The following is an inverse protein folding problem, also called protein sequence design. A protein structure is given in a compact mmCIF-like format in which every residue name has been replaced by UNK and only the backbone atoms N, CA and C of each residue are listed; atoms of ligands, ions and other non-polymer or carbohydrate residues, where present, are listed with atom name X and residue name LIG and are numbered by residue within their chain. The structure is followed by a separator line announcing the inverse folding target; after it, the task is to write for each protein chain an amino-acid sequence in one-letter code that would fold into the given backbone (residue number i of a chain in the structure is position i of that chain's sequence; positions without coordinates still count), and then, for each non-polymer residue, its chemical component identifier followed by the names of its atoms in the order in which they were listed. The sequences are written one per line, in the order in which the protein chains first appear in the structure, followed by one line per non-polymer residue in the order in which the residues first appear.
data_IF_135325806173
#
_entry.id   IF_135325806173
#
_cell.length_a   1.000
_cell.length_b   1.000
_cell.length_c   1.000
_cell.angle_alpha   90.00
_cell.angle_beta   90.00
_cell.angle_gamma   90.00
#
_symmetry.space_group_name_H-M   'P 1'
#
loop_
_entity.id
_entity.type
_entity.pdbx_description
1 polymer ?
#
# COMPACT_ATOMS: atom_id res chain seq x y z
N UNK A 1 20.47 -13.62 -30.33
CA UNK A 1 19.37 -14.66 -29.70
C UNK A 1 17.95 -14.47 -31.16
N UNK A 2 18.20 -15.34 -31.67
CA UNK A 2 16.85 -15.21 -32.59
C UNK A 2 15.56 -15.58 -31.44
N UNK A 3 14.28 -15.18 -31.91
CA UNK A 3 13.13 -15.28 -31.59
C UNK A 3 12.83 -16.85 -30.96
N UNK A 4 12.98 -17.54 -31.38
CA UNK A 4 13.26 -19.10 -31.29
C UNK A 4 13.92 -19.63 -30.04
N UNK A 5 14.94 -19.09 -30.35
CA UNK A 5 16.10 -19.40 -29.32
C UNK A 5 16.29 -18.81 -27.52
N UNK A 6 14.82 -18.05 -27.26
CA UNK A 6 14.42 -17.39 -26.37
C UNK A 6 14.64 -18.23 -24.85
N UNK A 7 15.37 -18.95 -24.14
CA UNK A 7 15.39 -19.86 -22.85
C UNK A 7 15.53 -19.46 -21.86
N UNK A 8 14.17 -18.94 -21.06
CA UNK A 8 14.58 -18.41 -19.46
C UNK A 8 15.80 -18.96 -18.84
N UNK A 9 16.51 -18.46 -18.03
CA UNK A 9 17.18 -18.48 -17.29
C UNK A 9 17.04 -19.55 -16.23
N UNK A 10 17.26 -20.65 -16.19
CA UNK A 10 17.21 -22.02 -15.49
C UNK A 10 16.97 -21.33 -13.71
N UNK A 11 15.96 -21.53 -13.02
CA UNK A 11 14.95 -21.50 -11.75
C UNK A 11 14.08 -19.87 -11.64
N UNK A 12 14.31 -19.31 -13.04
CA UNK A 12 13.28 -18.35 -12.99
C UNK A 12 11.78 -18.42 -12.64
N UNK A 13 11.39 -19.78 -13.49
CA UNK A 13 10.06 -20.13 -13.60
C UNK A 13 9.79 -21.59 -12.80
N UNK A 14 8.60 -21.52 -12.30
CA UNK A 14 8.63 -23.04 -11.53
C UNK A 14 7.14 -23.60 -12.30
N UNK A 15 6.90 -24.35 -12.64
CA UNK A 15 6.11 -25.30 -13.15
C UNK A 15 4.67 -25.14 -11.64
N UNK A 16 3.99 -24.65 -12.34
CA UNK A 16 2.37 -24.27 -11.61
C UNK A 16 1.96 -25.93 -11.27
N UNK A 17 1.47 -25.92 -9.97
CA UNK A 17 0.86 -27.04 -9.24
C UNK A 17 -0.14 -27.12 -9.64
N UNK A 18 -0.81 -28.14 -10.89
CA UNK A 18 -2.38 -29.05 -11.18
C UNK A 18 -3.29 -29.39 -10.15
N UNK A 19 -4.06 -28.62 -9.20
CA UNK A 19 -4.57 -29.17 -8.88
C UNK A 19 -5.71 -30.40 -9.34
N UNK A 20 -6.51 -31.63 -8.91
CA UNK A 20 -7.36 -31.97 -9.50
C UNK A 20 -7.42 -33.02 -10.58
N UNK A 21 -5.84 -33.30 -10.66
CA UNK A 21 -5.61 -34.11 -12.15
C UNK A 21 -4.98 -35.24 -11.93
N UNK A 22 -6.00 -36.10 -11.65
CA UNK A 22 -5.89 -37.56 -11.62
C UNK A 22 -5.15 -38.06 -9.81
N UNK A 23 -5.02 -39.33 -9.89
CA UNK A 23 -4.33 -40.04 -8.35
C UNK A 23 -2.46 -39.70 -8.82
N UNK A 24 -1.78 -39.69 -10.01
CA UNK A 24 -0.54 -39.69 -9.67
C UNK A 24 0.02 -38.74 -9.63
N UNK A 25 -0.67 -37.62 -9.70
CA UNK A 25 -0.22 -36.33 -9.55
C UNK A 25 0.10 -35.60 -8.32
N UNK A 26 -0.14 -36.81 -7.21
CA UNK A 26 -0.28 -36.93 -5.56
C UNK A 26 -1.49 -35.79 -5.20
N UNK A 27 -2.03 -34.53 -6.12
CA UNK A 27 -3.20 -33.37 -5.88
C UNK A 27 -4.68 -34.44 -6.18
N UNK A 28 -4.77 -35.15 -6.82
CA UNK A 28 -6.28 -35.79 -7.04
C UNK A 28 -7.54 -36.10 -6.24
N UNK A 29 -7.50 -36.70 -5.75
CA UNK A 29 -9.19 -36.97 -5.63
C UNK A 29 -9.45 -35.94 -4.40
N UNK A 30 -8.67 -35.13 -3.63
CA UNK A 30 -9.06 -34.26 -2.61
C UNK A 30 -8.27 -33.12 -2.77
N UNK A 31 -7.46 -32.69 -4.16
CA UNK A 31 -7.04 -31.47 -3.98
C UNK A 31 -6.54 -30.84 -2.70
N UNK A 32 -6.02 -31.55 -2.24
CA UNK A 32 -5.09 -31.18 -1.11
C UNK A 32 -5.59 -30.82 0.32
N UNK A 33 -7.38 -30.76 -0.08
CA UNK A 33 -7.93 -30.00 0.95
C UNK A 33 -8.45 -30.91 2.16
N UNK A 34 -8.05 -32.50 2.40
CA UNK A 34 -8.13 -33.81 3.19
C UNK A 34 -10.16 -34.07 2.88
N UNK A 35 -10.25 -34.20 3.93
CA UNK A 35 -11.76 -35.13 3.88
C UNK A 35 -12.50 -34.19 4.10
N UNK A 36 -13.87 -34.62 4.63
CA UNK A 36 -15.53 -33.69 4.85
C UNK A 36 -14.85 -32.69 5.87
N UNK A 37 -15.34 -31.26 5.95
CA UNK A 37 -14.80 -30.20 7.20
C UNK A 37 -15.28 -28.86 6.53
N UNK A 38 -15.39 -28.04 7.26
CA UNK A 38 -15.24 -26.39 6.57
C UNK A 38 -14.31 -25.76 5.92
N UNK A 39 -13.13 -26.17 6.04
CA UNK A 39 -11.94 -26.20 5.08
C UNK A 39 -11.74 -26.27 3.48
N UNK A 40 -12.83 -27.71 3.52
CA UNK A 40 -12.91 -28.63 2.16
C UNK A 40 -13.79 -28.03 1.17
N UNK A 41 -14.59 -27.12 1.88
CA UNK A 41 -15.98 -26.50 0.64
C UNK A 41 -15.28 -25.39 -0.18
N UNK A 42 -15.95 -25.30 -0.70
CA UNK A 42 -15.90 -24.21 -2.07
C UNK A 42 -15.86 -22.52 -1.51
N UNK A 43 -16.69 -22.27 0.18
CA UNK A 43 -16.52 -21.04 0.39
C UNK A 43 -16.17 -20.88 1.80
N UNK A 44 -14.91 -20.87 1.97
CA UNK A 44 -14.20 -21.00 3.67
C UNK A 44 -13.78 -19.42 3.96
N UNK A 45 -14.81 -19.08 4.16
CA UNK A 45 -14.64 -17.42 4.74
C UNK A 45 -14.49 -17.49 6.09
N UNK A 46 -13.25 -17.67 6.46
CA UNK A 46 -13.06 -17.78 8.15
C UNK A 46 -11.88 -16.62 8.06
N UNK A 47 -11.88 -15.48 8.86
CA UNK A 47 -11.64 -14.31 8.83
C UNK A 47 -9.86 -14.84 9.30
N UNK A 48 -8.89 -14.81 8.76
CA UNK A 48 -7.36 -15.09 9.68
C UNK A 48 -7.15 -14.86 11.39
N UNK A 49 -8.09 -13.97 11.74
CA UNK A 49 -7.96 -13.86 12.87
C UNK A 49 -8.88 -14.56 13.79
N UNK A 50 -9.76 -15.57 13.46
CA UNK A 50 -10.60 -16.33 13.82
C UNK A 50 -10.27 -17.19 15.25
N UNK A 51 -10.45 -17.36 16.47
CA UNK A 51 -9.86 -18.46 17.24
C UNK A 51 -10.68 -19.18 17.93
N UNK A 52 -11.80 -19.72 16.67
CA UNK A 52 -12.59 -20.98 17.02
C UNK A 52 -13.95 -20.28 17.95
N UNK A 53 -14.41 -18.87 17.90
CA UNK A 53 -15.51 -18.45 19.35
C UNK A 53 -14.97 -17.93 20.63
N UNK A 54 -13.78 -17.80 20.45
CA UNK A 54 -13.03 -16.79 21.66
C UNK A 54 -12.63 -15.60 20.80
N UNK A 55 -12.52 -14.85 22.05
CA UNK A 55 -11.97 -13.31 21.81
C UNK A 55 -10.99 -13.12 20.89
N UNK A 56 -11.04 -12.60 20.25
CA UNK A 56 -9.55 -12.17 19.08
C UNK A 56 -8.15 -12.07 20.05
N UNK A 57 -7.28 -12.16 19.14
CA UNK A 57 -5.62 -11.49 20.22
C UNK A 57 -5.78 -10.20 20.09
N UNK A 58 -6.62 -9.82 18.84
CA UNK A 58 -6.17 -7.84 18.54
C UNK A 58 -7.25 -7.47 19.40
N UNK A 59 -8.70 -8.39 19.95
CA UNK A 59 -9.26 -7.32 21.34
C UNK A 59 -8.82 -7.79 22.11
N UNK A 60 -8.28 -8.96 22.72
CA UNK A 60 -7.78 -9.17 23.77
C UNK A 60 -6.58 -8.11 24.40
N UNK A 61 -5.33 -7.83 23.77
CA UNK A 61 -4.48 -7.17 24.06
C UNK A 61 -4.73 -5.72 23.44
N UNK A 62 -4.24 -4.35 24.98
CA UNK A 62 -4.88 -3.14 24.46
C UNK A 62 -4.19 -2.48 23.49
N UNK A 63 -4.95 -1.12 23.30
CA UNK A 63 -4.56 -0.60 22.23
C UNK A 63 -3.12 0.11 22.54
N UNK A 64 -2.69 0.33 21.39
CA UNK A 64 -0.95 1.22 21.58
C UNK A 64 -1.09 2.86 22.36
N UNK A 65 -0.41 2.59 22.91
CA UNK A 65 -0.24 3.74 23.94
C UNK A 65 -0.30 4.64 22.79
N UNK A 66 -1.08 6.05 23.30
CA UNK A 66 -0.73 7.26 23.15
C UNK A 66 -1.51 7.19 21.46
N UNK A 67 -1.50 8.84 21.04
CA UNK A 67 -1.88 9.08 19.60
C UNK A 67 -0.77 8.97 18.57
N UNK A 68 -1.37 8.66 17.21
CA UNK A 68 -0.54 9.00 16.38
C UNK A 68 0.20 10.71 15.77
N UNK A 69 1.16 11.24 16.37
CA UNK A 69 1.08 12.32 15.86
C UNK A 69 1.38 12.74 14.43
N UNK A 70 0.46 12.85 13.45
CA UNK A 70 0.70 13.58 12.19
C UNK A 70 1.67 14.53 11.36
N UNK A 71 2.24 15.52 12.59
CA UNK A 71 3.44 16.89 12.20
C UNK A 71 4.61 16.18 12.90
N UNK A 72 4.40 15.00 13.00
CA UNK A 72 6.45 14.51 13.37
C UNK A 72 7.05 14.84 11.99
N UNK A 73 7.98 15.43 11.75
CA UNK A 73 9.06 15.88 11.19
C UNK A 73 10.05 14.40 11.27
N UNK A 74 10.32 13.93 10.21
CA UNK A 74 10.97 13.00 9.99
C UNK A 74 11.80 13.37 9.01
N UNK A 75 13.28 13.69 9.81
CA UNK A 75 14.76 13.53 9.25
C UNK A 75 15.53 12.65 8.44
N UNK A 76 15.96 12.67 7.09
CA UNK A 76 16.97 11.72 6.92
C UNK A 76 18.21 12.21 7.46
N UNK A 77 18.41 10.23 8.24
CA UNK A 77 19.51 10.52 8.89
C UNK A 77 20.80 9.80 8.39
N UNK A 78 22.02 10.29 8.79
CA UNK A 78 23.31 10.30 7.88
C UNK A 78 24.23 9.92 8.69
N UNK A 79 24.39 8.60 9.00
CA UNK A 79 25.64 8.28 9.93
C UNK A 79 27.51 8.98 9.30
N UNK A 80 28.13 9.05 10.13
CA UNK A 80 29.63 9.65 9.98
C UNK A 80 30.39 8.62 8.69
N UNK A 81 29.84 6.83 8.93
CA UNK A 81 30.16 5.90 8.24
C UNK A 81 30.55 5.91 6.75
N UNK A 82 29.32 6.53 6.54
CA UNK A 82 28.90 6.58 4.72
C UNK A 82 29.50 8.10 4.68
N UNK A 83 29.72 9.22 5.30
CA UNK A 83 30.87 10.11 4.77
C UNK A 83 32.49 9.54 4.26
N UNK A 84 32.78 9.10 4.56
CA UNK A 84 33.91 8.18 4.39
C UNK A 84 34.25 7.78 2.91
N UNK A 85 33.01 8.04 2.09
CA UNK A 85 33.02 7.70 0.85
C UNK A 85 33.42 9.10 0.10
N UNK A 86 33.57 10.13 0.62
CA UNK A 86 33.86 11.60 -0.05
C UNK A 86 35.02 11.81 0.23
N UNK A 87 35.91 12.27 -0.58
CA UNK A 87 37.06 12.86 -0.97
C UNK A 87 37.80 13.91 0.03
N UNK A 88 38.71 14.05 0.49
CA UNK A 88 39.20 15.12 1.82
C UNK A 88 38.85 16.49 0.87
N UNK A 89 38.86 17.15 2.37
CA UNK A 89 38.59 19.04 1.87
C UNK A 89 37.41 19.03 0.81
N UNK A 90 36.16 18.10 0.88
CA UNK A 90 35.33 18.08 0.13
C UNK A 90 33.80 19.25 1.03
N UNK A 91 32.94 19.63 0.34
CA UNK A 91 31.87 20.36 1.14
C UNK A 91 30.27 19.32 0.53
N UNK A 92 30.23 18.88 1.93
CA UNK A 92 29.08 18.42 1.55
C UNK A 92 27.90 19.10 2.10
N UNK A 93 26.97 19.01 0.85
CA UNK A 93 26.10 19.81 0.78
C UNK A 93 24.27 18.44 0.70
N UNK A 94 23.31 18.99 0.94
CA UNK A 94 22.49 18.44 0.72
C UNK A 94 22.17 17.80 -1.11
N UNK A 95 22.42 18.56 -1.83
CA UNK A 95 22.49 18.12 -2.95
C UNK A 95 23.40 16.83 -3.30
N UNK A 96 24.88 16.92 -3.30
CA UNK A 96 25.43 16.32 -3.23
C UNK A 96 25.41 14.81 -2.61
N UNK A 97 24.64 14.91 -1.79
CA UNK A 97 24.38 13.42 -0.62
C UNK A 97 23.08 12.63 -1.69
N UNK A 98 22.17 13.66 -2.68
CA UNK A 98 21.28 12.89 -3.22
C UNK A 98 22.13 12.59 -4.67
N UNK A 99 22.96 13.25 -5.29
CA UNK A 99 23.53 13.17 -6.28
C UNK A 99 24.68 11.41 -5.91
N UNK A 100 25.35 11.22 -5.12
CA UNK A 100 26.08 10.51 -4.77
C UNK A 100 25.45 9.05 -4.06
N UNK A 101 23.77 9.19 -3.95
CA UNK A 101 22.61 8.37 -3.81
C UNK A 101 22.69 8.00 -2.29
N UNK A 102 23.75 8.60 -1.40
CA UNK A 102 23.69 8.21 0.33
C UNK A 102 22.44 8.72 0.49
N UNK A 103 21.66 9.51 0.50
CA UNK A 103 20.20 9.22 0.70
C UNK A 103 19.23 10.20 -0.40
N UNK A 104 17.88 9.14 -0.10
CA UNK A 104 17.17 9.15 -1.43
C UNK A 104 16.20 10.70 -1.83
N UNK A 105 15.62 10.84 -0.12
CA UNK A 105 14.92 12.44 -0.16
C UNK A 105 15.49 12.66 1.10
N UNK A 106 15.06 14.08 1.45
CA UNK A 106 16.17 14.91 2.27
C UNK A 106 14.62 15.26 3.05
N UNK A 107 13.65 14.65 3.04
CA UNK A 107 12.33 14.92 3.67
C UNK A 107 12.30 16.12 4.41
N UNK A 108 12.14 16.54 5.70
CA UNK A 108 12.25 17.33 6.31
C UNK A 108 13.82 18.45 6.69
N UNK A 109 14.76 17.60 6.14
CA UNK A 109 16.03 17.70 6.49
C UNK A 109 16.87 16.24 6.84
N UNK A 110 18.08 17.13 6.85
CA UNK A 110 18.82 16.40 7.25
C UNK A 110 19.60 16.41 8.76
N UNK A 111 19.57 14.97 9.37
CA UNK A 111 20.78 14.79 10.93
C UNK A 111 21.28 13.95 10.95
N UNK A 112 22.46 14.77 11.31
CA UNK A 112 24.22 13.83 11.12
C UNK A 112 24.44 13.25 12.46
N UNK A 113 24.06 11.94 12.77
CA UNK A 113 24.41 11.17 13.99
C UNK A 113 25.83 10.38 14.40
N UNK A 114 26.49 10.34 15.37
CA UNK A 114 27.85 10.20 15.30
C UNK A 114 28.62 8.51 15.26
N UNK A 115 27.73 7.79 14.77
CA UNK A 115 27.66 6.35 14.84
C UNK A 115 28.76 5.90 13.62
N UNK A 116 30.06 5.53 13.89
CA UNK A 116 31.19 4.93 14.18
C UNK A 116 32.42 6.45 13.45
N UNK A 117 33.64 6.23 13.28
CA UNK A 117 34.58 6.93 12.73
C UNK A 117 34.45 8.07 11.53
N UNK A 118 34.94 9.41 11.91
CA UNK A 118 34.93 10.16 10.23
C UNK A 118 36.87 9.91 10.12
N UNK A 119 37.47 9.55 9.26
CA UNK A 119 38.54 9.48 9.12
C UNK A 119 38.98 10.62 7.84
N UNK A 120 37.78 11.54 7.31
CA UNK A 120 38.56 12.56 6.11
C UNK A 120 38.01 13.83 6.60
N UNK A 121 38.91 14.79 6.86
CA UNK A 121 38.20 16.09 7.16
C UNK A 121 37.56 16.53 5.86
N UNK A 122 36.48 17.05 6.35
CA UNK A 122 35.15 17.11 5.47
C UNK A 122 34.09 18.55 6.04
N UNK A 123 33.80 19.21 5.01
CA UNK A 123 33.21 20.57 5.59
C UNK A 123 31.27 19.64 5.41
N UNK A 124 30.46 20.10 6.52
CA UNK A 124 29.63 18.75 6.32
C UNK A 124 28.38 19.82 6.85
N UNK A 125 27.51 20.36 5.72
CA UNK A 125 26.23 21.21 5.60
C UNK A 125 24.78 20.52 6.16
N UNK A 126 24.50 20.55 7.00
CA UNK A 126 23.33 19.83 7.36
C UNK A 126 22.34 20.77 8.39
N UNK A 127 21.14 20.27 8.63
CA UNK A 127 20.36 20.86 9.24
C UNK A 127 20.01 20.43 10.79
N UNK A 128 20.82 19.30 11.44
CA UNK A 128 20.81 19.05 12.61
C UNK A 128 22.41 18.17 12.93
N UNK A 129 22.43 18.09 13.75
CA UNK A 129 23.75 17.64 14.31
C UNK A 129 23.73 17.00 15.82
N UNK A 130 23.83 15.68 15.61
CA UNK A 130 24.08 15.34 17.24
C UNK A 130 25.20 15.30 17.92
N UNK A 131 25.32 15.73 19.47
CA UNK A 131 26.25 16.37 19.91
C UNK A 131 27.86 15.40 20.01
N UNK A 132 27.61 14.32 19.93
CA UNK A 132 28.36 12.81 19.51
C UNK A 132 29.17 13.32 18.22
N UNK A 133 27.99 13.41 16.95
CA UNK A 133 28.42 13.82 15.47
C UNK A 133 29.60 15.17 15.44
N UNK A 134 29.36 16.14 16.49
CA UNK A 134 30.30 17.33 16.00
C UNK A 134 31.61 17.11 17.07
N UNK A 135 31.48 16.64 17.86
CA UNK A 135 32.77 16.32 18.50
C UNK A 135 34.06 15.07 17.96
N UNK A 136 33.01 14.60 17.03
CA UNK A 136 33.66 13.33 16.15
C UNK A 136 33.99 14.31 14.92
N UNK A 137 33.44 14.64 14.34
CA UNK A 137 33.87 15.95 13.13
C UNK A 137 34.98 16.80 13.67
N UNK A 138 34.90 17.63 14.54
CA UNK A 138 35.67 18.64 15.15
C UNK A 138 36.86 17.78 15.51
N UNK A 139 36.92 16.76 15.88
CA UNK A 139 37.96 15.87 16.56
C UNK A 139 38.73 15.26 15.19
N UNK A 140 38.20 15.06 13.82
CA UNK A 140 38.73 14.94 12.69
C UNK A 140 39.30 15.96 11.76
N UNK A 141 39.32 17.29 12.37
CA UNK A 141 39.56 18.76 11.94
C UNK A 141 38.49 19.10 10.62
N UNK A 142 37.53 18.52 10.53
CA UNK A 142 36.46 19.04 9.65
C UNK A 142 35.34 20.08 10.50
N UNK A 143 34.31 20.51 9.69
CA UNK A 143 33.60 21.62 10.33
C UNK A 143 32.18 21.37 10.24
N UNK A 144 31.45 21.22 10.74
CA UNK A 144 30.38 21.35 10.84
C UNK A 144 29.11 22.17 11.53
N UNK A 145 28.68 22.56 9.53
CA UNK A 145 27.70 23.90 9.20
C UNK A 145 26.44 23.60 9.57
N UNK A 146 25.89 24.24 10.42
CA UNK A 146 24.13 23.91 10.15
C UNK A 146 23.30 24.92 9.76
N UNK A 147 23.04 24.25 8.67
CA UNK A 147 21.97 25.25 7.07
C UNK A 147 21.03 25.45 7.92
N UNK A 148 19.96 26.57 8.86
CA UNK A 148 18.45 26.98 9.20
C UNK A 148 17.89 26.57 7.76
N UNK A 149 16.81 25.08 8.04
CA UNK A 149 15.44 25.07 7.17
C UNK A 149 14.72 26.78 7.38
N UNK A 150 14.50 27.45 6.74
CA UNK A 150 13.50 28.44 6.26
C UNK A 150 12.62 27.43 7.02
N UNK A 151 11.76 28.29 8.15
CA UNK A 151 10.47 27.63 8.64
C UNK A 151 9.23 27.34 7.63
N UNK A 152 8.54 26.32 7.28
CA UNK A 152 7.64 25.87 6.10
C UNK A 152 6.92 27.45 6.36
N UNK A 153 6.72 28.40 5.66
CA UNK A 153 5.91 29.64 6.05
C UNK A 153 4.43 29.19 5.24
N UNK A 154 3.81 28.99 6.11
CA UNK A 154 2.07 28.46 5.91
C UNK A 154 2.20 30.34 5.89
N UNK A 155 2.17 30.45 4.45
CA UNK A 155 1.61 31.46 4.23
C UNK A 155 0.35 31.14 3.66
N UNK A 156 -0.78 31.76 4.94
CA UNK A 156 -1.78 31.39 5.05
C UNK A 156 -2.05 32.96 3.96
N UNK A 157 -1.49 33.11 2.89
CA UNK A 157 -2.89 33.79 1.80
C UNK A 157 -4.52 33.98 2.51
N UNK A 158 -4.43 34.88 3.14
CA UNK A 158 -5.94 34.92 3.97
C UNK A 158 -6.21 35.87 2.08
N UNK A 159 -6.77 34.79 1.18
CA UNK A 159 -7.48 35.60 -0.02
C UNK A 159 -8.55 35.72 0.91
N UNK A 160 -8.72 37.57 0.36
CA UNK A 160 -9.34 38.29 0.75
C UNK A 160 -10.71 37.68 0.22
N UNK A 161 -11.77 37.81 0.98
CA UNK A 161 -13.02 37.01 0.47
C UNK A 161 -13.62 37.80 -0.38
N UNK A 162 -13.34 38.61 -1.35
CA UNK A 162 -14.19 39.87 -2.40
C UNK A 162 -12.69 40.20 -3.33
N UNK A 163 -12.36 39.50 -3.99
CA UNK A 163 -11.45 39.40 -5.42
C UNK A 163 -11.95 38.97 -6.52
N UNK A 164 -12.82 39.27 -7.60
CA UNK A 164 -13.93 38.50 -8.72
C UNK A 164 -12.39 38.17 -9.47
N UNK A 165 -12.80 36.62 -10.17
CA UNK A 165 -11.67 36.02 -11.13
C UNK A 165 -11.12 36.80 -12.31
N UNK A 166 -10.60 37.82 -12.62
CA UNK A 166 -9.82 37.66 -13.72
C UNK A 166 -10.93 36.74 -15.00
N UNK A 167 -11.74 37.75 -16.16
CA UNK A 167 -12.25 36.84 -16.94
C UNK A 167 -11.31 36.92 -18.09
N UNK A 168 -11.29 35.85 -18.53
CA UNK A 168 -10.17 35.46 -20.22
C UNK A 168 -10.84 36.59 -21.02
N UNK A 169 -10.13 37.01 -22.04
CA UNK A 169 -10.16 38.29 -22.83
C UNK A 169 -11.14 37.35 -23.96
N UNK A 170 -12.06 38.00 -24.38
CA UNK A 170 -12.99 37.33 -25.51
C UNK A 170 -12.10 37.39 -26.70
N UNK A 171 -11.55 36.47 -27.30
CA UNK A 171 -11.31 35.69 -28.56
C UNK A 171 -12.09 36.89 -30.14
N UNK A 172 -10.95 38.18 -30.18
CA UNK A 172 -11.59 38.87 -31.49
C UNK A 172 -11.67 37.58 -32.67
N UNK A 173 -12.54 37.60 -33.70
CA UNK A 173 -12.53 36.78 -34.91
C UNK A 173 -11.59 37.88 -36.16
N UNK A 174 -10.95 37.44 -36.50
CA UNK A 174 -10.58 37.73 -37.82
C UNK A 174 -9.97 36.64 -38.89
N UNK A 175 -10.72 36.04 -39.98
CA UNK A 175 -10.37 35.36 -41.25
C UNK A 175 -9.67 36.25 -42.04
N UNK A 176 -8.92 35.62 -42.83
CA UNK A 176 -8.62 35.66 -44.62
C UNK A 176 -8.55 34.49 -44.59
N UNK A 177 -9.21 34.17 -45.89
CA UNK A 177 -9.47 33.78 -46.71
C UNK A 177 -7.97 32.51 -47.40
N UNK A 178 -8.29 31.00 -48.27
CA UNK A 178 -8.39 30.72 -49.14
C UNK A 178 -7.11 30.22 -50.08
N UNK A 179 -7.32 28.61 -50.11
CA UNK A 179 -6.40 27.97 -51.51
C UNK A 179 -5.77 26.57 -50.92
N UNK A 180 -5.96 25.32 -51.44
CA UNK A 180 -6.69 24.76 -52.46
C UNK A 180 -6.14 23.59 -52.68
N UNK A 181 -7.11 22.23 -53.03
CA UNK A 181 -6.71 20.82 -53.28
C UNK A 181 -6.37 19.87 -52.27
N UNK A 182 -7.75 19.16 -52.17
CA UNK A 182 -7.92 17.57 -52.48
C UNK A 182 -7.36 16.48 -52.54
N UNK A 183 -8.01 15.54 -52.20
CA UNK A 183 -9.15 14.91 -52.64
C UNK A 183 -8.50 13.10 -51.42
N UNK A 184 -9.53 12.89 -50.95
CA UNK A 184 -10.92 11.35 -50.86
C UNK A 184 -10.18 10.29 -49.92
N UNK A 185 -11.13 9.28 -49.50
CA UNK A 185 -11.22 8.43 -49.57
C UNK A 185 -11.63 8.35 -48.15
N UNK A 186 -12.84 7.45 -47.57
CA UNK A 186 -13.87 6.70 -48.13
C UNK A 186 -14.60 6.26 -46.93
N UNK A 187 -15.98 6.75 -46.72
CA UNK A 187 -16.76 5.83 -45.82
C UNK A 187 -17.47 4.67 -45.78
N UNK A 188 -17.52 3.57 -45.56
CA UNK A 188 -18.67 2.75 -45.88
C UNK A 188 -19.10 1.74 -44.46
N UNK A 189 -20.53 1.62 -44.28
CA UNK A 189 -20.91 0.59 -43.69
C UNK A 189 -22.39 0.87 -44.00
N UNK A 190 -23.75 0.60 -43.40
CA UNK A 190 -23.30 -1.39 -43.30
C UNK A 190 -24.57 -2.22 -44.51
N UNK A 191 -24.84 -3.03 -44.56
CA UNK A 191 -26.40 -3.24 -43.54
C UNK A 191 -26.52 -4.58 -42.72
N UNK A 192 -27.51 -4.55 -42.08
CA UNK A 192 -28.21 -5.39 -41.13
C UNK A 192 -28.65 -6.89 -41.48
N UNK A 193 -28.35 -7.60 -40.02
CA UNK A 193 -29.94 -8.24 -39.96
C UNK A 193 -30.42 -8.77 -38.22
N UNK A 194 -31.23 -8.66 -38.33
CA UNK A 194 -32.10 -8.46 -36.80
C UNK A 194 -32.03 -9.76 -35.44
N UNK A 195 -32.26 -9.55 -34.67
CA UNK A 195 -33.12 -10.23 -33.54
C UNK A 195 -33.39 -9.13 -32.59
N UNK A 196 -34.73 -9.16 -31.87
CA UNK A 196 -35.45 -8.65 -31.04
C UNK A 196 -35.41 -9.47 -29.92
N UNK A 197 -35.65 -8.84 -28.39
CA UNK A 197 -36.42 -8.91 -27.18
C UNK A 197 -36.31 -8.05 -26.31
N UNK A 198 -37.14 -6.89 -26.52
CA UNK A 198 -37.73 -6.59 -25.25
C UNK A 198 -38.38 -7.48 -24.07
N UNK A 199 -38.28 -7.53 -22.86
CA UNK A 199 -39.36 -8.25 -22.32
C UNK A 199 -39.38 -6.90 -20.74
N UNK A 200 -40.84 -6.32 -21.17
CA UNK A 200 -41.39 -5.46 -19.71
C UNK A 200 -41.60 -6.47 -19.15
N UNK A 201 -41.53 -5.77 -18.04
CA UNK A 201 -42.25 -6.34 -16.56
C UNK A 201 -44.12 -6.03 -16.43
N UNK A 202 -44.82 -7.22 -16.39
CA UNK A 202 -46.07 -7.00 -15.73
C UNK A 202 -46.50 -7.75 -14.56
N UNK A 203 -46.71 -7.47 -13.83
CA UNK A 203 -47.87 -8.06 -12.75
C UNK A 203 -48.08 -9.15 -13.13
N UNK A 204 -48.38 -10.40 -11.27
CA UNK A 204 -49.13 -10.60 -10.83
C UNK A 204 -49.35 -11.58 -9.76
N UNK A 205 -49.71 -11.28 -8.13
CA UNK A 205 -50.05 -12.19 -7.14
C UNK A 205 -49.75 -13.52 -7.27
N UNK A 206 -49.25 -14.49 -6.42
CA UNK A 206 -49.75 -15.32 -5.16
C UNK A 206 -48.75 -15.37 -4.26
N UNK A 207 -48.95 -15.85 -2.70
CA UNK A 207 -50.29 -15.98 -1.98
C UNK A 207 -49.31 -16.05 -0.48
N UNK A 208 -49.21 -15.56 0.06
CA UNK A 208 -48.83 -15.22 1.30
C UNK A 208 -49.49 -16.61 2.21
N UNK A 209 -48.44 -17.73 2.73
CA UNK A 209 -49.12 -18.34 4.44
C UNK A 209 -47.63 -19.31 4.81
N UNK A 210 -46.99 -18.29 5.96
CA UNK A 210 -46.41 -19.42 6.66
C UNK A 210 -47.33 -19.52 7.95
N UNK A 211 -46.61 -20.78 7.97
CA UNK A 211 -47.05 -21.37 9.60
C UNK A 211 -46.46 -20.64 10.75
N UNK A 212 -47.09 -20.12 12.35
CA UNK A 212 -46.41 -19.65 13.13
C UNK A 212 -45.69 -20.85 13.96
N UNK A 213 -44.32 -20.28 14.80
CA UNK A 213 -43.61 -21.10 15.35
C UNK A 213 -44.28 -22.03 16.54
N UNK A 214 -43.81 -22.93 17.19
CA UNK A 214 -44.28 -23.89 18.52
C UNK A 214 -43.66 -23.12 19.44
N UNK A 215 -44.63 -22.73 20.13
CA UNK A 215 -44.80 -22.28 21.63
C UNK A 215 -43.85 -23.55 22.90
N UNK A 216 -43.02 -22.93 23.66
CA UNK A 216 -42.60 -23.52 24.55
C UNK A 216 -43.42 -24.29 25.76
N UNK A 217 -42.86 -25.69 25.66
CA UNK A 217 -43.36 -26.52 27.05
C UNK A 217 -42.12 -26.35 27.49
N UNK A 218 -42.38 -26.25 28.80
CA UNK A 218 -41.54 -26.96 30.11
C UNK A 218 -42.52 -28.36 30.84
N UNK A 219 -41.74 -29.22 30.61
CA UNK A 219 -41.60 -30.40 31.65
C UNK A 219 -40.65 -31.34 31.06
N UNK A 220 -40.04 -31.57 32.58
CA UNK A 220 -39.40 -32.42 33.54
C UNK A 220 -39.18 -33.76 32.90
N UNK A 221 -37.65 -34.08 32.68
CA UNK A 221 -37.04 -35.46 32.96
C UNK A 221 -35.14 -34.93 33.27
N UNK A 222 -34.90 -35.14 34.53
CA UNK A 222 -33.36 -35.08 34.11
C UNK A 222 -32.80 -36.33 34.86
N UNK A 223 -32.24 -36.95 34.61
CA UNK A 223 -31.65 -38.23 35.07
C UNK A 223 -30.75 -37.52 35.89
N UNK A 224 -30.70 -38.07 37.37
CA UNK A 224 -29.57 -37.68 38.35
C UNK A 224 -28.56 -38.40 37.78
N UNK A 225 -26.79 -37.63 38.75
CA UNK A 225 -25.44 -38.62 38.26
C UNK A 225 -25.71 -38.98 39.73
N UNK A 226 -25.19 -40.36 39.30
CA UNK A 226 -24.61 -41.60 40.10
C UNK A 226 -23.56 -40.67 40.96
N UNK A 227 -23.48 -41.10 42.41
CA UNK A 227 -22.54 -40.84 43.72
C UNK A 227 -21.39 -42.30 43.30
N UNK A 228 -20.67 -42.09 42.47
CA UNK A 228 -19.03 -42.73 42.47
C UNK A 228 -18.77 -43.34 44.03
N UNK A 229 -19.07 -44.64 44.71
CA UNK A 229 -19.15 -45.04 45.88
C UNK A 229 -17.09 -44.83 45.64
N UNK A 230 -16.84 -44.29 46.89
CA UNK A 230 -15.07 -44.59 47.26
C UNK A 230 -15.30 -45.62 48.30
N UNK A 231 -14.97 -46.91 47.92
CA UNK A 231 -14.07 -47.85 49.11
C UNK A 231 -12.62 -48.07 48.79
N UNK A 232 -12.23 -47.65 50.23
CA UNK A 232 -11.13 -48.27 50.59
C UNK A 232 -10.07 -48.74 49.97
#
# INVERSE_FOLDING_TARGET
MKLHELQPSPGSHHARKRVGRGPGSGHGKTATRGQKGQGARTSVNLPKTFEGGQTRLTMRVPKLRGFHNKWRKRFAVLNLTRLNRFEDGTEIRPESLLEAGIIKDVGAGIKVLGTGDLRRKLTIHAHRFSAEAKRKIEAAGGTAAVIEVPPPIREKTKRAKNQPKPARPAETTEAPEAAEKAESGEAAAPPAKASKKEKQDKSAAAGQNAPPAPKASKSSDSPKPQKGNKKA
#
